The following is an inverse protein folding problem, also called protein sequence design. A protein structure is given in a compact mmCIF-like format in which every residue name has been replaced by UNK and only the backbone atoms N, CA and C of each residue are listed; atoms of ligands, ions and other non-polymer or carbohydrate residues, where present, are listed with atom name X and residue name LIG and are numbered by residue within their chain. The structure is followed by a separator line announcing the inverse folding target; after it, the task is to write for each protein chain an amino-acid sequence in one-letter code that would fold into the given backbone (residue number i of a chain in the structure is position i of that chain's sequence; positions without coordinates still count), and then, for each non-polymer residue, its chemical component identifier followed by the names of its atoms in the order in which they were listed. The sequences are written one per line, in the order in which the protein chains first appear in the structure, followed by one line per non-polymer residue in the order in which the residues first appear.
data_IF_195428805515
#
_entry.id   IF_195428805515
#
_cell.length_a   1.000
_cell.length_b   1.000
_cell.length_c   1.000
_cell.angle_alpha   90.00
_cell.angle_beta   90.00
_cell.angle_gamma   90.00
#
_symmetry.space_group_name_H-M   'P 1'
#
loop_
_entity.id
_entity.type
_entity.pdbx_description
1 polymer ?
#
# COMPACT_ATOMS: atom_id res chain seq x y z
N UNK A 1 -15.23 -1.43 46.50
CA UNK A 1 -16.21 -1.20 44.99
C UNK A 1 -15.47 -0.34 44.41
N UNK A 2 -15.32 1.06 44.74
CA UNK A 2 -14.97 2.45 44.26
C UNK A 2 -13.49 1.75 43.72
N UNK A 3 -12.75 2.07 44.04
CA UNK A 3 -11.16 1.66 43.81
C UNK A 3 -11.06 -0.11 42.35
N UNK A 4 -12.02 -0.87 42.33
CA UNK A 4 -11.82 -1.74 41.70
C UNK A 4 -12.82 -1.59 40.74
N UNK A 5 -13.26 -0.52 40.46
CA UNK A 5 -13.92 -0.13 39.16
C UNK A 5 -13.24 1.20 38.25
N UNK A 6 -12.60 2.01 39.35
CA UNK A 6 -11.67 2.72 38.69
C UNK A 6 -10.20 1.74 38.40
N UNK A 7 -10.32 0.99 38.63
CA UNK A 7 -9.11 0.43 38.46
C UNK A 7 -9.65 -0.61 37.01
N UNK A 8 -10.69 -1.14 36.98
CA UNK A 8 -11.07 -2.00 35.96
C UNK A 8 -11.71 -0.76 34.51
N UNK A 9 -12.30 0.45 35.14
CA UNK A 9 -12.29 0.98 33.89
C UNK A 9 -10.76 2.03 33.60
N UNK A 10 -10.13 2.15 33.99
CA UNK A 10 -8.24 2.31 33.95
C UNK A 10 -7.75 1.52 33.00
N UNK A 11 -8.16 0.27 33.19
CA UNK A 11 -7.43 -0.82 32.23
C UNK A 11 -8.25 -1.11 31.02
N UNK A 12 -9.62 -0.59 30.80
CA UNK A 12 -10.59 -0.63 29.68
C UNK A 12 -10.13 0.45 28.97
N UNK A 13 -9.88 1.70 29.52
CA UNK A 13 -9.32 2.65 28.89
C UNK A 13 -8.04 2.87 27.85
N UNK A 14 -6.55 2.55 28.90
CA UNK A 14 -5.86 1.93 28.28
C UNK A 14 -5.63 1.00 27.27
N UNK A 15 -6.12 -0.10 27.38
CA UNK A 15 -6.18 -1.06 26.14
C UNK A 15 -6.91 -0.85 25.36
N UNK A 16 -8.17 -0.18 25.36
CA UNK A 16 -8.75 0.81 23.96
C UNK A 16 -7.94 1.51 23.49
N UNK A 17 -7.25 2.66 24.08
CA UNK A 17 -6.55 3.54 23.59
C UNK A 17 -4.81 3.16 22.97
N UNK A 18 -3.98 2.14 23.62
CA UNK A 18 -2.74 1.52 23.54
C UNK A 18 -2.80 0.03 22.31
N UNK A 19 -3.54 -0.63 23.09
CA UNK A 19 -3.86 -2.12 22.10
C UNK A 19 -4.34 -2.12 21.36
N UNK A 20 -5.68 -1.80 21.33
CA UNK A 20 -7.25 -1.73 20.41
C UNK A 20 -7.61 -0.36 19.55
N UNK A 21 -6.11 0.13 19.58
CA UNK A 21 -6.26 1.73 18.63
C UNK A 21 -6.82 1.89 17.20
N UNK A 22 -6.61 0.41 16.31
CA UNK A 22 -6.95 0.90 15.26
C UNK A 22 -7.58 -0.37 14.87
N UNK A 23 -8.07 -1.06 16.08
CA UNK A 23 -8.95 -2.42 15.82
C UNK A 23 -10.57 -2.05 16.10
N UNK A 24 -10.95 -2.30 14.35
CA UNK A 24 -12.37 -2.19 14.16
C UNK A 24 -13.24 -2.91 15.00
N UNK A 25 -13.23 -3.93 15.58
CA UNK A 25 -14.15 -4.19 17.15
C UNK A 25 -13.84 -3.15 18.07
N UNK A 26 -13.23 -2.21 18.23
CA UNK A 26 -13.04 -1.40 19.44
C UNK A 26 -13.91 -0.20 19.09
N UNK A 27 -15.28 -0.36 19.48
CA UNK A 27 -16.36 0.64 19.14
C UNK A 27 -15.96 2.29 18.86
N UNK A 28 -14.66 2.80 19.57
CA UNK A 28 -14.81 3.96 19.62
C UNK A 28 -13.82 4.32 18.21
N UNK A 29 -13.41 3.00 17.19
CA UNK A 29 -12.58 3.41 16.09
C UNK A 29 -13.50 3.34 14.94
N UNK A 30 -13.34 4.67 14.50
CA UNK A 30 -14.68 4.72 13.52
C UNK A 30 -13.43 5.71 12.29
N UNK A 31 -13.67 4.70 11.37
CA UNK A 31 -12.89 5.36 10.47
C UNK A 31 -11.18 5.92 10.43
N UNK A 32 -10.37 5.17 11.19
CA UNK A 32 -9.64 5.41 11.71
C UNK A 32 -8.16 4.95 10.51
N UNK A 33 -7.17 5.78 10.46
CA UNK A 33 -5.87 5.22 9.91
C UNK A 33 -5.70 3.77 10.24
N UNK A 34 -5.46 2.61 9.76
CA UNK A 34 -4.67 1.82 10.11
C UNK A 34 -3.42 1.81 10.30
N UNK A 35 -2.72 0.72 10.56
CA UNK A 35 -1.22 1.19 11.34
C UNK A 35 -0.51 0.37 9.62
N UNK A 36 -0.79 -0.01 9.19
CA UNK A 36 -0.48 -0.85 7.78
C UNK A 36 -0.27 0.43 7.06
N UNK A 37 -0.94 1.57 6.74
CA UNK A 37 -0.36 2.40 6.12
C UNK A 37 0.87 3.40 6.44
N UNK A 38 1.86 3.13 7.33
CA UNK A 38 3.17 3.02 7.69
C UNK A 38 4.00 2.34 6.89
N UNK A 39 3.41 1.01 6.52
CA UNK A 39 4.24 -0.13 5.95
C UNK A 39 4.37 -0.14 4.28
N UNK A 40 2.89 0.60 4.02
CA UNK A 40 2.31 0.78 2.88
C UNK A 40 2.89 1.73 2.13
N UNK A 41 3.04 3.07 2.68
CA UNK A 41 3.98 4.39 2.74
C UNK A 41 5.10 3.94 2.50
N UNK A 42 6.09 3.56 3.78
CA UNK A 42 7.23 2.93 3.69
C UNK A 42 7.72 2.38 2.17
N UNK A 43 6.74 1.55 1.90
CA UNK A 43 7.24 0.01 0.82
C UNK A 43 7.24 1.07 -0.51
N UNK A 44 6.18 1.66 -0.90
CA UNK A 44 6.13 2.59 -1.91
C UNK A 44 7.13 3.63 -2.00
N UNK A 45 7.34 4.54 -0.93
CA UNK A 45 8.58 5.77 -1.09
C UNK A 45 9.80 4.78 -1.31
N UNK A 46 10.22 3.44 -0.46
CA UNK A 46 11.61 2.58 -1.15
C UNK A 46 11.50 2.43 -2.71
N UNK A 47 10.46 1.48 -3.08
CA UNK A 47 10.59 1.41 -4.89
C UNK A 47 10.73 2.50 -5.79
N UNK A 48 9.60 3.63 -5.27
CA UNK A 48 10.12 4.93 -5.94
C UNK A 48 11.71 4.99 -6.24
N UNK A 49 12.29 5.10 -4.77
CA UNK A 49 13.32 5.95 -4.88
C UNK A 49 14.89 4.78 -5.56
N UNK A 50 13.84 3.63 -5.43
CA UNK A 50 14.67 2.91 -6.49
C UNK A 50 15.16 3.12 -7.68
N UNK A 51 13.88 3.81 -8.37
CA UNK A 51 13.77 4.32 -9.77
C UNK A 51 14.96 5.16 -9.98
N UNK A 52 15.12 5.55 -11.19
CA UNK A 52 15.53 6.32 -12.08
C UNK A 52 15.25 7.70 -11.51
N UNK A 53 14.27 8.19 -11.72
CA UNK A 53 13.51 9.23 -11.35
C UNK A 53 13.04 9.88 -9.63
N UNK A 54 13.36 8.87 -9.19
CA UNK A 54 12.99 8.74 -7.65
C UNK A 54 12.12 9.36 -7.02
N UNK A 55 12.00 10.06 -6.34
CA UNK A 55 10.21 10.93 -5.88
C UNK A 55 9.77 11.31 -7.47
N UNK A 56 9.97 11.56 -8.60
CA UNK A 56 9.14 11.76 -9.66
C UNK A 56 8.60 10.38 -10.61
N UNK A 57 9.08 9.46 -10.08
CA UNK A 57 8.25 7.91 -10.41
C UNK A 57 6.64 7.79 -10.23
N UNK A 58 6.72 7.67 -11.26
CA UNK A 58 5.10 7.52 -11.63
C UNK A 58 4.26 6.66 -10.40
N UNK A 59 3.06 7.04 -9.60
CA UNK A 59 2.54 5.68 -8.93
C UNK A 59 1.50 6.68 -9.43
N UNK A 60 0.14 5.32 -9.59
CA UNK A 60 -1.19 5.35 -9.72
C UNK A 60 -1.82 4.43 -8.49
N UNK A 61 -3.19 5.19 -8.22
CA UNK A 61 -3.87 4.63 -7.07
C UNK A 61 -5.21 4.50 -7.69
N UNK A 62 -5.61 3.53 -7.41
CA UNK A 62 -7.32 2.99 -8.25
C UNK A 62 -7.71 3.22 -6.47
N UNK A 63 -8.97 3.74 -6.28
CA UNK A 63 -10.16 3.83 -5.46
C UNK A 63 -11.27 4.10 -5.49
N UNK A 64 -12.08 3.03 -5.99
CA UNK A 64 -13.76 3.21 -5.96
C UNK A 64 -14.12 4.80 -5.32
N UNK A 65 -14.72 5.09 -5.78
CA UNK A 65 -15.45 6.90 -5.29
C UNK A 65 -14.48 7.54 -4.51
N UNK A 66 -13.63 7.81 -4.86
CA UNK A 66 -12.00 8.30 -4.42
C UNK A 66 -11.71 7.98 -3.32
N UNK A 67 -11.94 6.72 -2.42
CA UNK A 67 -11.48 6.32 -1.39
C UNK A 67 -10.23 6.04 -1.06
N UNK A 68 -9.41 6.75 -1.37
CA UNK A 68 -7.64 6.38 -1.23
C UNK A 68 -6.83 7.22 -0.06
N UNK A 69 -7.71 8.08 0.90
CA UNK A 69 -7.64 8.45 2.10
C UNK A 69 -7.00 7.66 2.90
N UNK A 70 -5.91 7.81 3.67
CA UNK A 70 -5.06 8.91 3.89
C UNK A 70 -3.70 9.07 2.73
N UNK A 71 -3.96 7.89 2.00
CA UNK A 71 -2.27 7.86 0.74
C UNK A 71 -1.96 9.54 0.45
N UNK A 72 -2.90 10.28 0.31
CA UNK A 72 -2.23 11.73 -0.36
C UNK A 72 -1.21 12.34 1.03
N UNK A 73 -1.84 12.59 2.21
CA UNK A 73 -0.58 12.93 3.18
C UNK A 73 0.65 11.90 2.87
N UNK A 74 0.38 10.46 3.02
CA UNK A 74 1.78 9.91 3.35
C UNK A 74 2.51 9.74 2.61
N UNK A 75 1.72 9.95 0.90
CA UNK A 75 2.67 10.41 -0.02
C UNK A 75 2.87 11.60 -0.98
N UNK A 76 2.81 12.49 -0.46
CA UNK A 76 2.94 14.33 -0.44
C UNK A 76 4.33 14.36 -1.24
N UNK A 77 4.40 14.40 -2.11
CA UNK A 77 6.08 15.00 -2.49
C UNK A 77 7.20 14.20 -3.31
N UNK A 78 5.74 13.05 -3.83
CA UNK A 78 5.57 12.06 -4.96
C UNK A 78 4.83 12.22 -5.91
N UNK A 79 5.43 11.63 -7.24
CA UNK A 79 4.40 12.38 -8.51
C UNK A 79 3.51 10.82 -8.49
N UNK A 80 2.31 11.09 -7.87
CA UNK A 80 1.06 10.39 -8.15
C UNK A 80 -0.16 11.07 -8.38
N UNK A 81 -0.67 9.54 -9.47
CA UNK A 81 -1.91 9.94 -10.34
C UNK A 81 -3.24 9.02 -8.90
N UNK A 82 -3.85 9.76 -8.99
CA UNK A 82 -5.39 9.14 -8.21
C UNK A 82 -6.60 9.07 -9.38
N UNK A 83 -7.07 7.71 -9.33
CA UNK A 83 -8.73 7.76 -10.23
C UNK A 83 -9.26 6.79 -9.47
N UNK A 84 -10.85 6.92 -9.46
CA UNK A 84 -11.76 6.15 -9.26
C UNK A 84 -11.34 5.00 -10.18
N UNK A 85 -11.10 4.34 -11.20
CA UNK A 85 -11.30 3.62 -12.00
C UNK A 85 -10.18 3.39 -13.10
N UNK A 86 -10.24 2.15 -13.76
CA UNK A 86 -9.15 1.45 -14.47
C UNK A 86 -9.60 2.19 -15.73
N UNK A 87 -8.81 2.88 -16.40
CA UNK A 87 -9.01 3.51 -18.07
C UNK A 87 -8.04 2.65 -18.82
N UNK A 88 -8.55 1.88 -19.80
CA UNK A 88 -8.24 0.63 -20.68
C UNK A 88 -7.01 1.76 -21.53
N UNK A 89 -6.99 2.93 -21.55
CA UNK A 89 -6.12 3.48 -22.47
C UNK A 89 -5.29 4.40 -21.49
N UNK A 90 -4.14 5.17 -21.97
CA UNK A 90 -2.57 5.27 -21.15
C UNK A 90 -1.85 4.03 -20.44
N UNK A 91 -0.51 4.71 -20.79
CA UNK A 91 0.54 3.78 -20.28
C UNK A 91 0.32 3.86 -18.34
N UNK A 92 0.12 2.11 -17.97
CA UNK A 92 0.41 1.56 -16.51
C UNK A 92 2.11 2.24 -16.02
N UNK A 93 1.62 2.97 -14.98
CA UNK A 93 3.06 3.41 -13.60
C UNK A 93 3.63 2.31 -13.35
N UNK A 94 5.25 2.26 -13.24
CA UNK A 94 5.77 1.02 -12.28
C UNK A 94 5.13 0.98 -11.28
N UNK A 95 4.54 1.89 -10.25
CA UNK A 95 3.91 1.34 -9.14
C UNK A 95 2.85 1.64 -9.14
N UNK A 96 1.63 0.64 -8.51
CA UNK A 96 0.06 0.91 -8.64
C UNK A 96 -0.41 0.05 -7.36
N UNK A 97 -0.83 0.98 -6.82
CA UNK A 97 -1.98 0.66 -5.45
C UNK A 97 -3.30 0.59 -6.25
N UNK A 98 -4.11 -0.70 -5.68
CA UNK A 98 -5.38 -0.88 -5.89
C UNK A 98 -6.31 -1.35 -5.28
N UNK A 99 -7.28 -0.96 -5.16
CA UNK A 99 -8.53 -1.59 -4.15
C UNK A 99 -9.20 -2.74 -5.12
N UNK A 100 -9.47 -3.70 -4.46
CA UNK A 100 -9.92 -5.41 -4.77
C UNK A 100 -11.03 -5.27 -5.71
N UNK A 101 -11.51 -4.42 -5.94
CA UNK A 101 -12.68 -4.46 -6.98
C UNK A 101 -12.88 -3.76 -8.08
N UNK A 102 -11.43 -3.00 -8.04
CA UNK A 102 -11.11 -2.39 -9.66
C UNK A 102 -9.93 -3.64 -10.18
N UNK A 103 -9.45 -4.53 -9.55
CA UNK A 103 -8.39 -5.20 -9.95
C UNK A 103 -8.75 -6.10 -11.20
N UNK A 104 -9.84 -6.63 -11.07
CA UNK A 104 -9.57 -7.44 -12.55
C UNK A 104 -9.65 -6.20 -13.77
N UNK A 105 -10.35 -5.01 -13.98
CA UNK A 105 -9.86 -3.82 -15.03
C UNK A 105 -8.27 -4.02 -14.56
N UNK A 106 -7.82 -3.51 -13.82
CA UNK A 106 -5.81 -3.74 -13.94
C UNK A 106 -5.48 -4.87 -14.64
N UNK A 107 -5.76 -6.25 -14.37
CA UNK A 107 -5.36 -7.51 -14.82
C UNK A 107 -5.54 -7.38 -16.12
N UNK A 108 -6.81 -6.71 -16.97
CA UNK A 108 -6.95 -7.12 -18.41
C UNK A 108 -6.21 -5.70 -19.06
N UNK A 109 -6.17 -4.55 -18.23
CA UNK A 109 -4.94 -3.35 -18.57
C UNK A 109 -3.40 -4.06 -18.61
N UNK A 110 -3.05 -4.76 -18.11
CA UNK A 110 -1.85 -5.20 -17.29
C UNK A 110 -1.52 -6.23 -18.69
N UNK A 111 -2.22 -7.17 -18.75
CA UNK A 111 -1.73 -8.66 -19.17
C UNK A 111 -2.92 -8.87 -20.97
N UNK A 112 -3.71 -8.28 -20.80
CA UNK A 112 -4.92 -8.32 -21.77
C UNK A 112 -4.20 -7.75 -23.30
N UNK A 113 -5.36 -6.47 -23.09
CA UNK A 113 -4.51 -5.35 -23.98
C UNK A 113 -3.71 -4.83 -24.17
N UNK A 114 -2.30 -5.10 -23.82
CA UNK A 114 -1.36 -4.82 -24.70
C UNK A 114 -0.68 -5.74 -25.55
N UNK A 115 -0.17 -5.43 -26.85
CA UNK A 115 0.32 -6.35 -27.49
C UNK A 115 1.73 -7.07 -27.25
N UNK A 116 1.53 -8.03 -28.02
CA UNK A 116 2.80 -9.10 -27.79
C UNK A 116 3.93 -8.90 -27.69
N UNK A 117 4.94 -8.94 -26.82
CA UNK A 117 6.12 -8.41 -26.75
C UNK A 117 6.11 -6.76 -26.28
N UNK A 118 4.86 -5.98 -25.78
CA UNK A 118 4.56 -4.94 -25.03
C UNK A 118 4.26 -4.82 -23.70
N UNK A 119 4.19 -6.37 -23.31
CA UNK A 119 3.90 -6.60 -21.89
C UNK A 119 4.92 -6.69 -21.26
N UNK A 120 4.49 -5.52 -19.76
CA UNK A 120 5.55 -5.41 -18.77
C UNK A 120 5.01 -6.36 -17.56
N UNK A 121 5.34 -7.22 -16.85
CA UNK A 121 5.13 -8.10 -16.12
C UNK A 121 4.81 -7.22 -14.34
N UNK A 122 4.17 -7.67 -13.88
CA UNK A 122 4.19 -6.88 -12.43
C UNK A 122 3.90 -7.91 -11.38
N UNK A 123 4.55 -7.32 -10.30
CA UNK A 123 4.80 -8.68 -8.94
C UNK A 123 3.88 -7.69 -8.00
N UNK A 124 3.52 -8.78 -7.10
CA UNK A 124 2.92 -7.77 -5.89
C UNK A 124 3.84 -7.12 -4.85
N UNK A 125 3.46 -5.84 -4.51
CA UNK A 125 4.09 -4.93 -3.79
C UNK A 125 4.70 -5.83 -2.19
N UNK A 126 3.33 -6.08 -1.97
CA UNK A 126 3.21 -6.16 -0.81
C UNK A 126 3.18 -8.12 -0.56
N UNK A 127 4.35 -8.51 0.16
CA UNK A 127 4.44 -9.98 -0.17
C UNK A 127 5.65 -10.27 0.52
N UNK A 128 5.16 -11.38 1.54
CA UNK A 128 5.93 -11.72 2.58
C UNK A 128 6.11 -13.49 2.40
N UNK A 129 7.29 -14.03 1.75
CA UNK A 129 7.70 -15.08 1.48
C UNK A 129 6.82 -15.82 0.05
N UNK A 130 6.56 -15.15 -0.71
CA UNK A 130 6.20 -15.27 -1.96
C UNK A 130 4.70 -15.36 -1.54
N UNK A 131 3.92 -14.92 -0.47
CA UNK A 131 2.60 -14.53 -0.08
C UNK A 131 2.30 -13.64 -0.11
N UNK A 132 1.10 -12.75 -1.11
CA UNK A 132 0.43 -11.89 -0.65
C UNK A 132 0.24 -11.23 0.46
N UNK A 133 0.31 -10.71 0.74
CA UNK A 133 -0.36 -9.64 2.86
C UNK A 133 -1.16 -8.98 2.06
N UNK A 134 -2.27 -9.55 2.83
CA UNK A 134 -3.53 -8.10 2.85
C UNK A 134 -3.09 -6.94 4.01
N UNK A 135 -3.12 -5.60 3.31
CA UNK A 135 -3.21 -4.60 3.88
C UNK A 135 -4.45 -3.78 3.66
N UNK A 136 -4.51 -2.72 4.90
CA UNK A 136 -5.80 -1.60 4.84
C UNK A 136 -5.02 -0.60 5.22
N UNK A 137 -5.99 0.79 4.49
CA UNK A 137 -5.81 1.72 4.82
C UNK A 137 -5.88 2.15 5.73
N UNK A 138 -7.58 1.42 6.29
CA UNK A 138 -8.50 1.55 7.43
C UNK A 138 -9.41 0.62 7.38
N UNK A 139 -10.06 0.15 8.87
CA UNK A 139 -11.01 -0.60 8.76
C UNK A 139 -12.15 -1.13 7.27
N UNK A 140 -11.54 -2.37 6.82
CA UNK A 140 -12.42 -2.63 5.89
C UNK A 140 -12.14 -2.15 4.12
N UNK A 141 -11.39 -1.08 4.42
CA UNK A 141 -10.68 -0.35 2.96
C UNK A 141 -9.36 -1.07 2.57
N UNK A 142 -9.29 -2.42 2.09
CA UNK A 142 -8.27 -2.97 1.67
C UNK A 142 -7.43 -2.56 0.36
N UNK A 143 -6.12 -2.71 0.72
CA UNK A 143 -5.29 -1.78 -0.69
C UNK A 143 -4.79 -3.53 -0.92
N UNK A 144 -4.30 -3.29 -2.70
CA UNK A 144 -3.20 -4.30 -3.21
C UNK A 144 -2.25 -3.51 -4.11
N UNK A 145 -1.09 -3.69 -4.10
CA UNK A 145 0.02 -3.06 -4.45
C UNK A 145 0.68 -3.89 -5.72
N UNK A 146 1.00 -3.11 -6.63
CA UNK A 146 2.09 -3.98 -7.20
C UNK A 146 2.92 -3.43 -8.13
N UNK A 147 4.13 -3.95 -8.63
CA UNK A 147 5.52 -3.21 -8.99
C UNK A 147 5.44 -3.78 -9.96
N UNK A 148 6.16 -3.05 -11.31
CA UNK A 148 6.90 -3.26 -12.61
C UNK A 148 8.17 -4.59 -11.83
N UNK A 149 7.87 -5.18 -12.77
CA UNK A 149 9.33 -6.44 -12.49
C UNK A 149 10.88 -5.67 -12.84
N UNK A 150 10.72 -5.25 -13.72
CA UNK A 150 11.76 -3.96 -14.18
C UNK A 150 12.25 -3.45 -12.81
N UNK A 151 11.39 -2.60 -11.93
CA UNK A 151 11.23 -1.54 -11.13
C UNK A 151 12.03 -2.56 -9.75
N UNK A 152 11.71 -3.77 -9.24
CA UNK A 152 12.04 -4.87 -8.53
C UNK A 152 13.28 -5.23 -8.39
N UNK A 153 13.65 -5.40 -9.74
CA UNK A 153 14.78 -6.47 -10.07
C UNK A 153 15.85 -4.85 -10.04
N UNK A 154 15.56 -4.18 -10.44
CA UNK A 154 16.41 -3.05 -9.98
C UNK A 154 16.59 -2.95 -8.02
N UNK A 155 15.75 -2.48 -7.58
CA UNK A 155 15.77 -2.65 -6.00
C UNK A 155 16.47 -3.61 -5.36
N UNK A 156 16.62 -4.89 -5.98
CA UNK A 156 16.84 -5.80 -5.08
C UNK A 156 18.26 -5.90 -5.75
N UNK A 157 18.76 -5.40 -7.01
CA UNK A 157 20.17 -4.96 -7.23
C UNK A 157 20.90 -4.13 -6.01
N UNK A 158 19.99 -3.10 -6.03
CA UNK A 158 20.27 -2.06 -4.93
C UNK A 158 21.18 -2.43 -4.05
N UNK A 159 19.65 -3.14 -3.59
CA UNK A 159 19.88 -3.93 -1.83
C UNK A 159 21.04 -4.81 -1.33
N UNK A 160 21.34 -5.06 -2.76
CA UNK A 160 22.54 -6.52 -2.27
C UNK A 160 23.87 -5.59 -2.63
N UNK A 161 24.26 -4.60 -2.91
CA UNK A 161 24.80 -3.75 -3.81
C UNK A 161 25.07 -3.24 -2.16
N UNK A 162 24.56 -2.83 -1.40
CA UNK A 162 24.13 -1.83 0.22
C UNK A 162 24.50 -2.58 1.18
N UNK A 163 24.84 -4.09 0.68
CA UNK A 163 25.00 -4.99 2.22
C UNK A 163 26.46 -5.66 1.34
N UNK A 164 27.28 -4.78 1.90
CA UNK A 164 28.66 -5.39 1.91
C UNK A 164 28.83 -6.66 2.64
N UNK A 165 29.27 -7.72 2.22
CA UNK A 165 29.70 -9.13 2.59
C UNK A 165 30.48 -8.98 4.06
N UNK A 166 29.67 -9.18 5.12
CA UNK A 166 29.76 -9.20 6.80
C UNK A 166 30.96 -11.05 6.55
N UNK A 167 32.02 -9.81 6.22
CA UNK A 167 33.34 -11.03 6.65
C UNK A 167 33.37 -11.31 7.86
#
# INVERSE_FOLDING_TARGET
LLLVGTWHLAWQADAANNEYNADSRNPYVYAHTGSDIFDIADRVKEMALAHEDGRGTPIQIFCPHDDYWPLPWYLRGYRVEYGSGVADEGKSAPIILIQPPLEEALMRKLFELPPPGQKELYMHLFDENGREIKMELRPEVEIRGFVSKSLWDRHERAKTEEKPAAK
#
